data_IF_609826197884
#
_entry.id   IF_609826197884
#
_cell.length_a   1.000
_cell.length_b   1.000
_cell.length_c   1.000
_cell.angle_alpha   90.00
_cell.angle_beta   90.00
_cell.angle_gamma   90.00
#
_symmetry.space_group_name_H-M   'P 1'
#
loop_
_entity.id
_entity.type
_entity.pdbx_description
1 polymer ?
#
# COMPACT_ATOMS: atom_id res chain seq x y z
N UNK A 1 -36.96 -12.18 -32.59
CA UNK A 1 -36.24 -10.71 -32.67
C UNK A 1 -34.94 -11.24 -32.41
N UNK A 2 -33.56 -11.20 -32.89
CA UNK A 2 -32.08 -11.61 -32.52
C UNK A 2 -31.80 -9.87 -32.74
N UNK A 3 -30.62 -9.87 -31.35
CA UNK A 3 -30.21 -8.73 -30.49
C UNK A 3 -29.25 -8.69 -30.82
N UNK A 4 -28.28 -8.17 -31.37
CA UNK A 4 -26.90 -8.91 -31.66
C UNK A 4 -26.29 -7.13 -30.59
N UNK A 5 -25.56 -7.17 -30.01
CA UNK A 5 -25.00 -6.71 -29.09
C UNK A 5 -23.47 -6.54 -29.32
N UNK A 6 -23.36 -5.32 -30.29
CA UNK A 6 -21.73 -5.27 -30.62
C UNK A 6 -20.50 -4.54 -29.19
N UNK A 7 -19.84 -5.46 -29.47
CA UNK A 7 -19.15 -5.26 -28.30
C UNK A 7 -17.51 -4.64 -28.92
N UNK A 8 -17.13 -3.07 -28.52
CA UNK A 8 -16.92 -2.38 -28.38
C UNK A 8 -15.24 -2.42 -28.12
N UNK A 9 -14.17 -2.70 -29.03
CA UNK A 9 -12.97 -2.98 -28.50
C UNK A 9 -11.95 -1.80 -28.20
N UNK A 10 -11.51 -1.55 -27.80
CA UNK A 10 -10.86 -0.12 -26.90
C UNK A 10 -9.42 -0.46 -27.06
N UNK A 11 -8.49 -0.09 -27.67
CA UNK A 11 -7.32 -0.36 -28.06
C UNK A 11 -6.59 0.62 -27.46
N UNK A 12 -6.31 0.08 -26.03
CA UNK A 12 -4.99 1.38 -25.82
C UNK A 12 -3.69 1.31 -26.09
N UNK A 13 -3.10 1.49 -26.72
CA UNK A 13 -1.37 0.96 -27.26
C UNK A 13 -0.52 2.04 -26.36
N UNK A 14 0.05 0.98 -25.62
CA UNK A 14 1.26 1.23 -24.69
C UNK A 14 2.40 1.57 -25.30
N UNK A 15 3.42 2.67 -25.31
CA UNK A 15 3.88 3.55 -25.41
C UNK A 15 5.31 2.65 -24.78
N UNK A 16 6.00 1.89 -25.24
CA UNK A 16 7.75 1.04 -25.00
C UNK A 16 8.62 2.00 -24.81
N UNK A 17 8.46 2.77 -23.53
CA UNK A 17 10.03 3.26 -23.55
C UNK A 17 11.13 2.41 -22.77
N UNK A 18 12.81 2.26 -23.85
CA UNK A 18 13.92 2.34 -23.37
C UNK A 18 14.49 2.27 -21.70
N UNK A 19 14.68 1.46 -21.24
CA UNK A 19 15.27 1.25 -19.71
C UNK A 19 16.94 1.76 -20.15
N UNK A 20 17.33 2.60 -19.68
CA UNK A 20 19.32 3.12 -19.70
C UNK A 20 19.41 2.05 -18.34
N UNK A 21 21.05 1.85 -18.46
CA UNK A 21 21.82 1.15 -17.39
C UNK A 21 22.36 1.75 -16.45
N UNK A 22 22.07 1.76 -15.35
CA UNK A 22 22.59 2.33 -13.69
C UNK A 22 24.15 2.15 -13.43
N UNK A 23 24.64 3.44 -13.48
CA UNK A 23 25.90 2.70 -13.52
C UNK A 23 26.16 2.79 -11.70
N UNK A 24 27.40 2.02 -11.47
CA UNK A 24 28.09 1.73 -10.36
C UNK A 24 28.61 2.73 -9.48
N UNK A 25 28.49 2.97 -8.27
CA UNK A 25 28.44 3.99 -7.33
C UNK A 25 29.32 3.00 -6.48
N UNK A 26 30.35 3.59 -5.68
CA UNK A 26 31.46 2.85 -4.96
C UNK A 26 31.27 3.20 -3.71
N UNK A 27 32.13 2.66 -2.72
CA UNK A 27 32.22 2.95 -1.12
C UNK A 27 32.77 3.78 -1.05
N UNK A 28 32.51 4.73 -0.01
CA UNK A 28 33.74 5.74 0.27
C UNK A 28 33.40 6.96 1.50
N UNK A 29 34.03 6.32 2.79
CA UNK A 29 34.96 7.25 3.97
C UNK A 29 33.82 7.46 4.90
N UNK A 30 34.56 7.06 5.69
CA UNK A 30 34.28 7.51 7.24
C UNK A 30 34.65 8.89 7.73
N UNK A 31 33.99 10.16 7.99
CA UNK A 31 34.82 11.01 8.28
C UNK A 31 33.76 11.63 9.65
N UNK A 32 34.93 11.61 11.18
CA UNK A 32 34.15 12.04 12.18
C UNK A 32 34.80 13.55 12.18
N UNK A 33 34.50 14.53 12.74
CA UNK A 33 34.41 15.95 13.34
C UNK A 33 33.51 15.98 14.30
N UNK A 34 33.96 15.84 15.29
CA UNK A 34 34.07 16.61 16.69
C UNK A 34 33.95 17.86 16.42
N UNK A 35 33.48 18.90 16.92
CA UNK A 35 33.31 20.00 17.51
C UNK A 35 32.00 20.76 18.04
N UNK A 36 32.90 21.05 19.71
CA UNK A 36 32.12 21.74 20.24
C UNK A 36 31.94 23.12 20.27
N UNK A 37 30.62 23.28 20.44
CA UNK A 37 30.62 24.59 21.01
C UNK A 37 29.88 25.30 21.43
N UNK A 38 30.30 25.61 23.32
CA UNK A 38 28.98 26.25 23.64
C UNK A 38 28.63 27.22 23.52
N UNK A 39 27.50 27.43 23.56
CA UNK A 39 26.15 28.51 23.59
C UNK A 39 24.82 27.99 23.86
N UNK A 40 24.94 27.29 24.78
CA UNK A 40 23.79 26.62 25.38
C UNK A 40 23.01 27.54 26.37
N UNK A 41 22.26 28.98 26.61
CA UNK A 41 22.15 29.52 27.32
C UNK A 41 21.24 30.87 26.48
N UNK A 42 21.34 31.36 25.66
CA UNK A 42 19.96 32.44 25.26
C UNK A 42 19.49 31.71 23.71
N UNK A 43 19.62 30.24 24.03
CA UNK A 43 18.05 29.79 23.30
C UNK A 43 17.13 29.01 24.01
N UNK A 44 16.63 29.56 25.13
CA UNK A 44 16.06 29.50 26.32
C UNK A 44 14.97 30.31 26.04
N UNK A 45 14.61 31.21 25.26
CA UNK A 45 13.85 32.25 25.43
C UNK A 45 13.26 32.35 23.68
N UNK A 46 12.50 31.49 23.24
CA UNK A 46 11.14 31.38 22.70
C UNK A 46 11.17 31.58 21.21
N UNK A 47 11.55 30.65 20.60
CA UNK A 47 11.25 29.89 19.20
C UNK A 47 11.01 28.96 19.87
N UNK A 48 9.73 28.99 19.96
CA UNK A 48 8.52 27.61 20.00
C UNK A 48 8.60 26.81 18.81
N UNK A 49 9.23 25.66 18.53
CA UNK A 49 9.35 24.35 17.34
C UNK A 49 8.12 24.65 16.94
N UNK A 50 8.19 25.46 15.18
CA UNK A 50 7.05 24.95 14.54
C UNK A 50 7.13 23.29 14.45
N UNK A 51 6.36 23.03 15.09
CA UNK A 51 5.74 21.44 14.57
C UNK A 51 5.61 21.61 13.07
N UNK A 52 6.40 20.82 12.21
CA UNK A 52 5.84 20.91 11.13
C UNK A 52 4.65 20.44 10.82
N UNK A 53 4.32 21.07 10.46
CA UNK A 53 2.59 20.78 10.07
C UNK A 53 2.72 19.95 8.45
N UNK A 54 2.68 18.96 8.47
CA UNK A 54 2.45 17.60 7.78
C UNK A 54 1.86 18.63 6.19
N UNK A 55 2.55 18.33 5.29
CA UNK A 55 2.18 19.01 3.78
C UNK A 55 0.93 19.29 3.62
N UNK A 56 0.16 18.32 3.92
CA UNK A 56 -1.59 18.61 3.32
C UNK A 56 -1.94 19.23 4.21
N UNK A 57 -1.65 19.92 5.88
CA UNK A 57 -2.22 21.06 6.83
C UNK A 57 -1.86 22.13 5.97
N UNK A 58 -0.73 22.28 5.61
CA UNK A 58 -0.04 23.38 4.85
C UNK A 58 -1.32 23.97 3.62
N UNK A 59 -1.29 22.72 2.83
CA UNK A 59 -2.13 22.87 1.55
C UNK A 59 -3.82 23.07 2.02
N UNK A 60 -3.63 22.82 2.69
CA UNK A 60 -5.35 23.04 3.68
C UNK A 60 -5.80 24.53 4.40
N UNK A 61 -4.33 25.27 4.56
CA UNK A 61 -4.60 26.38 5.09
C UNK A 61 -4.84 27.40 3.95
N UNK A 62 -3.81 27.15 2.79
CA UNK A 62 -3.71 27.93 1.60
C UNK A 62 -5.16 28.42 1.11
N UNK A 63 -6.09 27.14 1.34
CA UNK A 63 -7.52 27.16 0.69
C UNK A 63 -8.40 27.87 1.66
N UNK A 64 -7.89 27.24 2.83
CA UNK A 64 -8.86 28.00 3.67
C UNK A 64 -8.71 29.08 4.00
N UNK A 65 -7.47 29.86 3.76
CA UNK A 65 -7.09 31.72 3.61
C UNK A 65 -8.06 32.13 2.80
N UNK A 66 -8.37 31.75 1.74
CA UNK A 66 -9.24 31.90 0.86
C UNK A 66 -11.06 31.78 1.16
N UNK A 67 -11.43 30.83 2.05
CA UNK A 67 -12.70 30.55 2.57
C UNK A 67 -13.40 31.66 3.28
N UNK A 68 -14.49 31.48 3.03
CA UNK A 68 -15.53 32.43 4.08
C UNK A 68 -15.34 31.85 5.86
N UNK A 69 -15.55 32.74 6.49
CA UNK A 69 -15.85 32.45 8.33
C UNK A 69 -16.19 32.12 8.46
N UNK A 70 -17.56 30.97 8.03
CA UNK A 70 -17.98 30.13 8.30
C UNK A 70 -17.46 28.78 8.17
N UNK A 71 -16.69 28.42 6.94
CA UNK A 71 -16.00 27.45 6.64
C UNK A 71 -15.00 27.33 7.03
N UNK A 72 -13.94 28.23 7.43
CA UNK A 72 -12.72 28.43 8.53
C UNK A 72 -12.99 27.90 9.66
N UNK A 73 -14.12 28.31 10.34
CA UNK A 73 -14.42 27.79 11.69
C UNK A 73 -15.27 26.15 11.73
N UNK A 74 -15.71 25.80 10.66
CA UNK A 74 -15.87 24.47 10.21
C UNK A 74 -14.51 23.58 10.04
N UNK A 75 -13.77 24.13 9.28
CA UNK A 75 -12.45 23.42 9.05
C UNK A 75 -11.77 23.03 10.01
N UNK A 76 -11.34 24.62 10.90
CA UNK A 76 -10.70 23.83 12.63
C UNK A 76 -11.03 23.47 13.51
N UNK A 77 -12.63 23.32 13.49
CA UNK A 77 -13.16 21.85 14.10
C UNK A 77 -12.74 20.49 13.63
N UNK A 78 -12.40 20.74 12.40
CA UNK A 78 -12.42 18.83 11.60
C UNK A 78 -10.59 18.54 11.64
N UNK A 79 -9.74 19.94 11.68
CA UNK A 79 -8.21 19.81 11.73
C UNK A 79 -7.79 18.52 12.79
N UNK A 80 -8.28 18.41 14.43
CA UNK A 80 -7.75 17.47 15.18
C UNK A 80 -8.23 15.99 14.52
N UNK A 81 -9.14 16.25 13.81
CA UNK A 81 -9.64 14.37 13.26
C UNK A 81 -8.95 14.62 12.14
N UNK A 82 -8.43 15.45 11.38
CA UNK A 82 -7.75 15.57 9.82
C UNK A 82 -6.47 14.74 10.38
N UNK A 83 -5.20 15.68 11.79
CA UNK A 83 -4.39 15.28 12.22
C UNK A 83 -4.03 13.68 12.59
N UNK A 84 -5.20 12.96 13.22
CA UNK A 84 -5.63 11.78 13.60
C UNK A 84 -5.91 10.82 12.36
N UNK A 85 -6.18 11.31 10.99
CA UNK A 85 -6.82 10.39 10.12
C UNK A 85 -5.16 9.72 9.71
N UNK A 86 -4.49 10.97 9.31
CA UNK A 86 -3.55 11.34 8.49
C UNK A 86 -2.60 10.24 9.55
N UNK A 87 -2.19 10.22 10.44
CA UNK A 87 -1.67 9.19 11.22
C UNK A 87 -1.84 7.87 10.55
N UNK A 88 -2.94 7.15 10.97
CA UNK A 88 -3.97 5.97 10.68
C UNK A 88 -3.49 6.10 9.10
N UNK A 89 -3.56 6.98 8.07
CA UNK A 89 -3.71 6.61 6.79
C UNK A 89 -2.03 6.23 6.48
N UNK A 90 -1.10 6.89 6.81
CA UNK A 90 0.18 7.24 6.55
C UNK A 90 0.88 5.68 7.40
N UNK A 91 0.49 4.88 8.54
CA UNK A 91 0.58 4.39 8.88
C UNK A 91 0.28 2.82 7.99
N UNK A 92 -1.28 3.30 7.66
CA UNK A 92 -1.89 2.14 7.10
C UNK A 92 -1.08 2.11 5.15
N UNK A 93 -0.83 3.18 4.62
CA UNK A 93 0.05 3.18 3.11
C UNK A 93 1.52 2.36 3.33
N UNK A 94 2.08 2.67 4.67
CA UNK A 94 3.66 1.98 4.81
C UNK A 94 3.87 0.77 4.96
N UNK A 95 2.67 0.37 5.93
CA UNK A 95 2.25 -1.24 5.50
C UNK A 95 1.71 -1.37 4.59
N UNK A 96 0.72 -0.94 3.43
CA UNK A 96 0.57 -1.91 2.43
C UNK A 96 1.99 -2.02 1.39
N UNK A 97 3.02 -0.87 1.14
CA UNK A 97 4.22 -0.95 0.95
C UNK A 97 5.21 -2.44 0.83
N UNK A 98 5.10 -1.93 2.34
CA UNK A 98 5.78 -3.42 2.93
C UNK A 98 5.29 -4.88 2.83
N UNK A 99 4.08 -4.61 2.18
CA UNK A 99 3.22 -6.16 2.26
C UNK A 99 3.46 -6.49 0.60
N UNK A 100 3.25 -4.96 -0.69
CA UNK A 100 3.85 -5.57 -1.94
C UNK A 100 5.20 -5.43 -2.51
N UNK A 101 5.94 -5.06 -1.35
CA UNK A 101 7.72 -5.30 -1.64
C UNK A 101 7.72 -7.43 -1.12
N UNK A 102 7.24 -7.60 0.01
CA UNK A 102 7.20 -8.58 0.51
C UNK A 102 6.32 -9.73 -0.20
N UNK A 103 5.39 -9.05 -1.01
CA UNK A 103 5.02 -10.42 -1.80
C UNK A 103 5.62 -10.06 -3.20
N UNK A 104 6.22 -9.04 -3.76
CA UNK A 104 6.87 -9.20 -5.15
C UNK A 104 8.40 -10.05 -4.94
N UNK A 105 9.19 -10.31 -3.76
CA UNK A 105 9.98 -10.81 -3.55
C UNK A 105 9.50 -12.51 -3.64
N UNK A 106 8.29 -12.51 -2.73
CA UNK A 106 8.14 -14.17 -2.85
C UNK A 106 7.25 -14.39 -4.45
N UNK A 107 6.85 -13.60 -5.40
CA UNK A 107 6.12 -14.19 -6.51
C UNK A 107 7.66 -14.05 -7.78
N UNK A 108 8.69 -13.04 -7.27
CA UNK A 108 10.15 -13.84 -8.08
C UNK A 108 10.59 -15.04 -7.92
N UNK A 109 10.32 -15.60 -6.60
CA UNK A 109 11.05 -17.13 -6.29
C UNK A 109 9.84 -18.54 -6.96
N UNK A 110 8.49 -17.89 -7.38
CA UNK A 110 8.15 -19.04 -7.90
C UNK A 110 7.96 -18.96 -9.02
N UNK A 111 8.94 -20.43 -9.36
CA UNK A 111 9.63 -20.45 -10.86
C UNK A 111 8.04 -20.75 -12.12
N UNK A 112 6.84 -20.75 -11.49
CA UNK A 112 5.64 -21.31 -12.60
C UNK A 112 5.25 -19.44 -12.89
N UNK A 113 5.56 -18.67 -12.44
CA UNK A 113 5.13 -17.14 -12.65
C UNK A 113 6.08 -16.70 -13.54
N UNK A 114 6.97 -17.07 -13.75
CA UNK A 114 8.17 -17.09 -14.70
C UNK A 114 8.77 -15.30 -14.43
N UNK A 115 8.76 -15.07 -13.31
CA UNK A 115 9.49 -13.53 -12.98
C UNK A 115 8.49 -12.30 -13.08
N UNK A 116 7.31 -12.68 -12.71
CA UNK A 116 5.57 -12.05 -13.02
C UNK A 116 6.42 -10.75 -11.91
N UNK A 117 5.90 -9.66 -12.20
CA UNK A 117 5.96 -8.61 -11.18
C UNK A 117 4.50 -7.96 -10.59
N UNK A 118 4.49 -7.34 -9.73
CA UNK A 118 3.36 -6.66 -9.47
C UNK A 118 3.02 -5.28 -10.15
N UNK A 119 2.02 -5.01 -10.26
CA UNK A 119 1.63 -3.36 -11.44
C UNK A 119 1.20 -2.72 -9.84
N UNK A 120 -0.15 -1.87 -10.63
CA UNK A 120 -0.27 -0.67 -9.80
C UNK A 120 -1.19 -1.19 -8.32
N UNK A 121 -1.64 -0.73 -7.55
CA UNK A 121 -2.56 -1.15 -6.68
C UNK A 121 -4.33 -0.77 -6.93
N UNK A 122 -5.03 -1.48 -7.48
CA UNK A 122 -6.52 -0.44 -7.38
C UNK A 122 -7.31 -0.43 -6.46
N UNK A 123 -7.71 -1.57 -5.59
CA UNK A 123 -8.39 -2.09 -4.47
C UNK A 123 -7.66 -2.07 -3.31
N UNK A 124 -7.76 -1.26 -2.43
CA UNK A 124 -7.21 -1.65 -0.65
C UNK A 124 -7.93 -1.80 0.27
N UNK A 125 -8.06 -2.52 1.10
CA UNK A 125 -9.30 -2.98 1.95
C UNK A 125 -8.02 -2.46 3.25
N UNK A 126 -8.44 -2.21 4.20
CA UNK A 126 -7.89 -1.96 5.55
C UNK A 126 -9.22 -2.36 6.65
N UNK A 127 -8.98 -3.44 7.40
CA UNK A 127 -9.74 -4.26 8.68
C UNK A 127 -8.65 -4.15 10.10
N UNK A 128 -8.85 -3.05 11.27
CA UNK A 128 -7.88 -2.94 12.17
C UNK A 128 -9.54 -3.82 13.36
N UNK A 129 -9.31 -5.01 13.96
CA UNK A 129 -9.87 -5.53 15.00
C UNK A 129 -9.35 -5.61 16.19
N UNK A 130 -9.34 -5.18 17.33
CA UNK A 130 -8.72 -5.27 19.09
C UNK A 130 -9.68 -6.26 19.42
N UNK A 131 -9.57 -7.55 20.17
CA UNK A 131 -9.86 -8.56 20.98
C UNK A 131 -9.21 -8.95 22.39
N UNK A 132 -9.61 -8.68 23.30
CA UNK A 132 -9.13 -8.70 24.61
C UNK A 132 -7.57 -7.74 24.65
N UNK A 133 -7.79 -6.36 24.07
CA UNK A 133 -6.48 -6.08 23.89
C UNK A 133 -5.04 -6.01 22.99
N UNK A 134 -5.52 -6.90 22.10
CA UNK A 134 -4.52 -7.75 20.69
C UNK A 134 -5.20 -7.01 20.19
N UNK A 135 -5.02 -5.90 19.01
CA UNK A 135 -4.95 -5.84 17.76
C UNK A 135 -4.86 -6.41 16.68
N UNK A 136 -5.90 -7.25 15.72
CA UNK A 136 -5.25 -7.84 14.79
C UNK A 136 -5.41 -6.98 13.58
N UNK A 137 -4.87 -6.32 12.83
CA UNK A 137 -4.80 -5.64 11.71
C UNK A 137 -4.79 -6.72 10.18
N UNK A 138 -5.80 -6.45 9.52
CA UNK A 138 -5.81 -7.00 8.04
C UNK A 138 -5.72 -6.50 6.88
N UNK A 139 -5.45 -6.27 6.25
CA UNK A 139 -5.03 -5.52 4.81
C UNK A 139 -5.16 -6.68 3.82
N UNK A 140 -6.32 -6.44 2.64
CA UNK A 140 -6.38 -6.62 1.27
C UNK A 140 -6.36 -5.88 0.58
N UNK A 141 -5.05 -6.27 -0.53
CA UNK A 141 -5.16 -5.58 -1.29
C UNK A 141 -5.03 -6.16 -2.82
N UNK A 142 -5.70 -5.56 -4.07
CA UNK A 142 -5.59 -6.09 -4.97
C UNK A 142 -4.91 -5.75 -6.07
N UNK A 143 -3.94 -5.64 -7.19
CA UNK A 143 -3.31 -5.28 -8.17
C UNK A 143 -2.68 -6.24 -8.90
N UNK A 144 -2.55 -5.16 -10.27
CA UNK A 144 -2.02 -5.69 -11.55
C UNK A 144 -1.19 -6.93 -11.40
N UNK A 145 -1.06 -7.73 -12.35
CA UNK A 145 0.11 -8.47 -12.14
C UNK A 145 0.72 -8.64 -13.95
N UNK A 146 1.72 -8.20 -14.05
CA UNK A 146 2.71 -8.32 -15.12
C UNK A 146 4.00 -9.21 -15.63
N UNK A 147 3.76 -10.22 -16.55
CA UNK A 147 4.58 -11.35 -16.35
C UNK A 147 5.84 -10.69 -17.77
N UNK A 148 7.01 -11.09 -17.38
CA UNK A 148 8.49 -10.62 -17.73
C UNK A 148 8.24 -10.64 -19.19
N UNK A 149 7.59 -11.03 -20.03
CA UNK A 149 7.34 -11.19 -21.18
C UNK A 149 6.03 -10.53 -21.53
N UNK A 150 5.50 -9.90 -20.98
CA UNK A 150 3.86 -9.40 -21.25
C UNK A 150 2.61 -10.37 -21.48
N UNK A 151 2.59 -11.87 -21.73
CA UNK A 151 2.37 -12.86 -22.09
C UNK A 151 1.37 -13.06 -20.81
N UNK A 152 1.97 -13.13 -19.47
CA UNK A 152 1.31 -13.28 -18.37
C UNK A 152 0.32 -12.25 -17.78
N UNK A 153 -1.03 -12.08 -18.22
CA UNK A 153 -1.32 -11.03 -17.03
C UNK A 153 -2.32 -11.19 -16.15
N UNK A 154 -2.51 -10.85 -15.10
CA UNK A 154 -3.71 -11.12 -14.20
C UNK A 154 -3.78 -10.08 -13.10
N UNK A 155 -4.40 -10.70 -12.07
CA UNK A 155 -4.52 -9.98 -10.64
C UNK A 155 -3.85 -10.56 -9.71
N UNK A 156 -3.18 -10.18 -8.35
CA UNK A 156 -3.04 -10.84 -7.69
C UNK A 156 -3.77 -9.72 -6.54
N UNK A 157 -4.21 -11.04 -5.21
CA UNK A 157 -4.97 -10.62 -4.16
C UNK A 157 -3.60 -10.52 -3.42
N UNK A 158 -3.74 -10.29 -2.09
CA UNK A 158 -2.84 -10.24 -1.14
C UNK A 158 -3.43 -9.63 0.10
N UNK A 159 -3.50 -11.01 1.03
CA UNK A 159 -3.62 -10.59 2.35
C UNK A 159 -2.47 -10.13 3.64
N UNK A 160 -2.52 -9.68 4.07
CA UNK A 160 -1.63 -8.90 5.10
C UNK A 160 -2.55 -9.58 6.20
N UNK A 161 -1.72 -9.73 7.79
CA UNK A 161 -2.32 -9.57 8.84
C UNK A 161 -0.93 -9.54 9.87
N UNK A 162 -1.27 -9.27 11.05
CA UNK A 162 -0.42 -8.90 11.65
C UNK A 162 -0.14 -10.33 12.59
N UNK A 163 1.13 -10.16 12.35
CA UNK A 163 2.23 -11.27 12.94
C UNK A 163 1.53 -10.96 14.69
N UNK A 164 2.09 -12.18 15.48
CA UNK A 164 3.08 -12.07 17.08
C UNK A 164 3.67 -10.91 17.38
N UNK A 165 4.77 -10.53 16.56
CA UNK A 165 5.76 -9.81 17.00
C UNK A 165 4.97 -7.91 16.70
N UNK A 166 3.50 -7.62 16.26
CA UNK A 166 2.52 -6.75 16.10
C UNK A 166 3.19 -5.94 14.65
N UNK A 167 3.98 -6.62 13.85
CA UNK A 167 4.48 -6.34 12.25
C UNK A 167 3.21 -6.45 11.47
N UNK A 168 2.52 -6.14 10.43
CA UNK A 168 1.81 -7.01 9.31
C UNK A 168 3.17 -7.61 8.51
N UNK A 169 2.66 -9.10 8.20
CA UNK A 169 3.23 -9.62 6.96
C UNK A 169 2.57 -10.18 6.38
N UNK A 170 2.70 -10.83 5.17
CA UNK A 170 1.80 -11.76 4.32
C UNK A 170 1.40 -12.33 4.20
N UNK A 171 0.53 -12.78 4.86
CA UNK A 171 -0.64 -14.07 5.41
C UNK A 171 -0.88 -14.67 3.95
N UNK A 172 -1.71 -14.32 2.95
CA UNK A 172 -1.57 -14.94 1.72
C UNK A 172 -1.51 -14.12 0.42
N UNK A 173 -1.32 -14.76 -0.82
CA UNK A 173 -0.90 -14.50 -1.98
C UNK A 173 -1.69 -15.42 -2.97
N UNK A 174 -2.89 -14.50 -3.39
CA UNK A 174 -3.42 -15.46 -5.07
C UNK A 174 -3.21 -14.20 -5.28
N UNK A 175 -3.05 -15.17 -6.98
CA UNK A 175 -2.92 -14.93 -8.47
C UNK A 175 -3.86 -15.68 -9.11
N UNK A 176 -4.46 -14.79 -9.87
CA UNK A 176 -5.60 -15.18 -11.12
C UNK A 176 -5.03 -14.73 -12.23
N UNK A 177 -5.16 -15.34 -12.79
CA UNK A 177 -4.31 -15.65 -14.23
C UNK A 177 -5.32 -14.77 -15.54
N UNK A 178 -4.75 -14.52 -16.69
CA UNK A 178 -5.89 -14.17 -17.93
C UNK A 178 -6.70 -15.72 -18.28
N UNK A 179 -5.82 -16.35 -17.99
CA UNK A 179 -6.55 -18.25 -18.30
C UNK A 179 -7.74 -18.79 -17.48
N UNK A 180 -7.82 -17.84 -16.71
CA UNK A 180 -8.67 -18.19 -15.28
C UNK A 180 -8.78 -19.12 -14.35
N UNK A 181 -7.08 -19.57 -14.03
CA UNK A 181 -6.51 -20.15 -13.59
C UNK A 181 -5.72 -19.49 -12.15
N UNK A 182 -6.09 -19.88 -11.03
CA UNK A 182 -5.82 -19.10 -9.64
C UNK A 182 -5.16 -19.77 -9.24
N UNK A 183 -3.92 -19.74 -8.81
CA UNK A 183 -2.66 -20.17 -7.95
C UNK A 183 -2.14 -19.41 -6.91
N UNK A 184 -2.47 -20.45 -5.97
CA UNK A 184 -1.94 -19.91 -4.57
C UNK A 184 0.15 -19.92 -4.49
N UNK A 185 0.24 -19.00 -4.03
CA UNK A 185 1.79 -18.80 -3.74
C UNK A 185 2.45 -19.13 -2.62
N UNK A 186 2.63 -19.83 -2.79
CA UNK A 186 3.23 -20.28 -1.36
C UNK A 186 3.59 -19.18 -0.23
N UNK A 187 2.90 -19.01 0.61
CA UNK A 187 3.74 -17.90 1.60
C UNK A 187 4.66 -18.56 2.61
N UNK A 188 5.71 -18.07 2.33
CA UNK A 188 6.78 -18.20 2.99
C UNK A 188 6.23 -18.02 4.66
N UNK A 189 6.28 -19.04 5.75
CA UNK A 189 6.37 -18.47 6.55
C UNK A 189 4.71 -18.98 7.72
N UNK A 190 4.77 -20.07 7.98
CA UNK A 190 3.80 -20.88 9.18
C UNK A 190 2.76 -20.98 8.93
N UNK A 191 3.04 -22.65 8.61
CA UNK A 191 1.59 -23.52 9.19
C UNK A 191 0.57 -24.21 7.88
N UNK A 192 1.02 -25.18 7.67
CA UNK A 192 0.35 -26.03 7.18
C UNK A 192 -1.49 -26.20 7.90
N UNK A 193 -2.09 -25.44 7.66
CA UNK A 193 -3.61 -24.98 8.47
C UNK A 193 -4.61 -25.63 7.18
N UNK A 194 -4.26 -26.74 6.64
CA UNK A 194 -5.45 -27.56 5.70
C UNK A 194 -6.88 -27.52 6.56
N UNK A 195 -7.47 -26.14 5.93
CA UNK A 195 -8.54 -25.70 6.45
C UNK A 195 -9.38 -26.28 4.99
N UNK A 196 -9.73 -26.96 5.07
CA UNK A 196 -10.43 -27.67 4.09
C UNK A 196 -12.03 -26.06 3.76
N UNK A 197 -11.77 -25.66 2.31
CA UNK A 197 -12.44 -24.65 2.18
C UNK A 197 -13.98 -25.13 2.18
N UNK A 198 -15.28 -25.08 3.03
CA UNK A 198 -16.56 -24.67 2.92
C UNK A 198 -16.64 -23.90 1.20
N UNK A 199 -17.17 -24.21 0.42
CA UNK A 199 -17.58 -23.23 -0.21
C UNK A 199 -18.51 -22.67 -0.19
N UNK A 200 -18.68 -21.05 -0.47
CA UNK A 200 -19.29 -20.24 0.38
C UNK A 200 -19.73 -20.46 -0.93
N UNK A 201 -21.37 -21.13 -1.04
CA UNK A 201 -22.29 -21.09 -1.87
C UNK A 201 -23.33 -19.62 -1.64
N UNK A 202 -22.84 -18.54 -2.51
CA UNK A 202 -23.42 -17.56 -2.69
C UNK A 202 -24.54 -17.21 -3.25
N UNK A 203 -25.68 -17.73 -2.84
CA UNK A 203 -27.00 -18.08 -3.56
C UNK A 203 -27.45 -16.81 -3.31
N UNK A 204 -28.04 -16.05 -5.09
CA UNK A 204 -28.43 -15.02 -5.17
C UNK A 204 -29.99 -15.21 -4.70
N UNK A 205 -30.62 -14.71 -3.75
CA UNK A 205 -32.08 -14.98 -3.48
C UNK A 205 -32.48 -13.73 -4.47
N UNK A 206 -33.09 -14.19 -5.80
CA UNK A 206 -33.71 -13.10 -6.57
C UNK A 206 -35.13 -13.58 -6.04
N UNK A 207 -35.90 -12.57 -5.40
CA UNK A 207 -37.47 -12.55 -5.36
C UNK A 207 -38.02 -11.90 -6.44
#
# INVERSE_FOLDING_TARGET
MKSSLLLAVVATASAFAPVLPSERLLPGACSTSRTSRPAALLDLFGKKPKKEEGALATGLDALVKDAPLPVKLAVGLMKPLVGALESTMRESAADADDLLEEAGRRLRLDTRLGGAQLGRVFSTSSSSSSINGVTQKRINLQCELVGASGSLMGTAALQGATQPEGKVGLAALQVQLSDGRVLDVAGGGGGGGGGGGDAIDVEVIVD
#
